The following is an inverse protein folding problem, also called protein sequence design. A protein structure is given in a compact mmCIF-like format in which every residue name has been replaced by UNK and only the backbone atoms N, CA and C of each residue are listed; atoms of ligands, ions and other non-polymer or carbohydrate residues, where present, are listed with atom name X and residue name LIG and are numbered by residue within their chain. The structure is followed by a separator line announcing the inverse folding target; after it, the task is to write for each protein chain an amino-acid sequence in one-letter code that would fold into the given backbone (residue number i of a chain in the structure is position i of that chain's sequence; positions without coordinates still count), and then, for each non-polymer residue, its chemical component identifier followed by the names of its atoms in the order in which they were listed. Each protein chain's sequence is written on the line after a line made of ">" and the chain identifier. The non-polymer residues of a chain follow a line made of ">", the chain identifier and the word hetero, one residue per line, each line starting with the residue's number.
data_IF_652407588953
#
_entry.id   IF_652407588953
#
_cell.length_a   1.000
_cell.length_b   1.000
_cell.length_c   1.000
_cell.angle_alpha   90.00
_cell.angle_beta   90.00
_cell.angle_gamma   90.00
#
_symmetry.space_group_name_H-M   'P 1'
#
loop_
_entity.id
_entity.type
_entity.pdbx_description
1 polymer ?
#
# COMPACT_ATOMS: atom_id res chain seq x y z
N UNK A 1 8.60 -10.99 -2.75
CA UNK A 1 7.50 -11.33 -3.52
C UNK A 1 7.95 -10.62 -4.75
N UNK A 2 8.64 -11.73 -6.11
CA UNK A 2 8.42 -11.25 -7.33
C UNK A 2 7.11 -10.02 -7.81
N UNK A 3 7.23 -9.13 -8.79
CA UNK A 3 6.04 -8.65 -9.27
C UNK A 3 5.45 -7.36 -8.24
N UNK A 4 6.12 -6.80 -7.39
CA UNK A 4 5.81 -5.68 -6.78
C UNK A 4 6.07 -4.34 -7.08
N UNK A 5 6.18 -3.14 -7.42
CA UNK A 5 6.44 -1.92 -7.69
C UNK A 5 7.35 -1.23 -6.39
N UNK A 6 8.68 -0.92 -7.03
CA UNK A 6 9.44 -0.21 -6.17
C UNK A 6 8.47 0.99 -5.07
N UNK A 7 7.17 1.51 -6.01
CA UNK A 7 6.49 2.67 -5.67
C UNK A 7 4.92 2.08 -4.35
N UNK A 8 4.86 0.74 -4.48
CA UNK A 8 3.97 0.09 -3.85
C UNK A 8 4.06 -0.57 -2.63
N UNK A 9 5.55 -1.05 -2.93
CA UNK A 9 6.43 -1.14 -1.11
C UNK A 9 6.60 -0.09 -0.57
N UNK A 10 7.22 0.83 -1.09
CA UNK A 10 6.89 2.34 -0.66
C UNK A 10 5.95 2.96 -0.05
N UNK A 11 4.76 2.63 -0.66
CA UNK A 11 3.31 2.87 -0.07
C UNK A 11 3.03 1.96 0.95
N UNK A 12 3.18 0.82 0.97
CA UNK A 12 2.79 -0.20 1.85
C UNK A 12 3.69 0.39 3.25
N UNK A 13 5.26 0.43 2.93
CA UNK A 13 5.93 1.04 4.56
C UNK A 13 5.58 2.03 5.12
N UNK A 14 4.87 3.20 4.06
CA UNK A 14 4.59 4.58 4.35
C UNK A 14 2.75 4.63 5.27
N UNK A 15 2.33 3.55 5.17
CA UNK A 15 0.57 2.87 5.39
C UNK A 15 1.05 2.06 7.04
N UNK A 16 2.32 1.39 6.55
CA UNK A 16 2.46 0.31 8.17
C UNK A 16 3.15 1.75 9.04
N UNK A 17 4.00 2.62 8.76
CA UNK A 17 4.03 3.63 9.41
C UNK A 17 3.22 4.15 10.09
N UNK A 18 1.88 4.24 9.55
CA UNK A 18 0.35 5.19 9.86
C UNK A 18 0.43 6.39 9.28
N UNK A 19 1.09 6.69 7.85
CA UNK A 19 1.27 7.49 7.42
C UNK A 19 -0.25 8.11 6.77
N UNK A 20 -0.62 8.99 6.64
CA UNK A 20 -2.08 9.29 6.38
C UNK A 20 -2.04 9.91 4.77
N UNK A 21 -3.37 9.21 4.47
CA UNK A 21 -3.43 9.16 2.89
C UNK A 21 -2.67 10.25 1.72
N UNK A 22 -2.89 11.63 2.65
CA UNK A 22 -2.24 13.07 2.18
C UNK A 22 -0.91 13.12 1.75
N UNK A 23 -0.11 12.30 2.60
CA UNK A 23 0.78 12.54 3.03
C UNK A 23 1.77 11.29 1.83
N UNK A 24 0.36 10.41 2.00
CA UNK A 24 1.40 9.17 1.30
C UNK A 24 1.66 9.51 -0.17
N UNK A 25 0.38 9.97 -0.83
CA UNK A 25 -0.15 10.62 -2.31
C UNK A 25 1.00 11.58 -2.53
N UNK A 26 1.53 12.32 -1.36
CA UNK A 26 2.41 13.64 -1.74
C UNK A 26 3.71 12.95 -1.96
N UNK A 27 4.39 12.00 -1.09
CA UNK A 27 5.93 11.45 -1.23
C UNK A 27 5.94 10.40 -2.32
N UNK A 28 5.01 9.83 -2.50
CA UNK A 28 4.40 8.22 -4.16
C UNK A 28 4.41 9.84 -5.70
N UNK A 29 4.20 10.89 -5.61
CA UNK A 29 4.14 12.11 -6.26
C UNK A 29 2.65 11.76 -7.38
N UNK A 30 1.71 11.35 -6.52
CA UNK A 30 0.92 11.45 -6.81
C UNK A 30 -0.72 11.57 -6.48
N UNK A 31 -1.82 11.38 -7.34
CA UNK A 31 -3.15 12.00 -7.09
C UNK A 31 -3.59 11.01 -5.78
N UNK A 32 -4.61 11.77 -4.89
CA UNK A 32 -5.30 11.08 -4.33
C UNK A 32 -6.06 9.48 -4.75
N UNK A 33 -6.47 9.78 -6.13
CA UNK A 33 -7.54 8.94 -7.33
C UNK A 33 -6.30 7.25 -7.41
N UNK A 34 -5.10 8.60 -7.50
CA UNK A 34 -4.27 6.93 -8.22
C UNK A 34 -3.82 6.35 -6.91
N UNK A 35 -3.50 7.17 -5.67
CA UNK A 35 -2.98 6.69 -3.95
C UNK A 35 -4.50 5.13 -4.11
N UNK A 36 -5.87 5.78 -4.18
CA UNK A 36 -6.79 4.64 -3.53
C UNK A 36 -7.29 3.80 -4.64
N UNK A 37 -6.88 3.74 -6.22
CA UNK A 37 -6.53 2.84 -7.18
C UNK A 37 -5.60 2.29 -6.75
N UNK A 38 -4.01 2.59 -6.53
CA UNK A 38 -2.85 1.59 -5.95
C UNK A 38 -3.50 0.67 -4.86
N UNK A 39 -3.89 1.21 -3.93
CA UNK A 39 -4.31 0.69 -2.27
C UNK A 39 -5.30 -0.38 -2.79
N UNK A 40 -6.34 -0.38 -3.57
CA UNK A 40 -7.60 -1.42 -3.87
C UNK A 40 -6.74 -2.46 -4.84
N UNK A 41 -5.77 -2.36 -5.85
CA UNK A 41 -5.11 -3.58 -6.39
C UNK A 41 -4.27 -4.13 -5.49
N UNK A 42 -3.50 -3.71 -4.56
CA UNK A 42 -2.84 -4.39 -3.36
C UNK A 42 -3.79 -5.41 -2.39
N UNK A 43 -5.20 -4.46 -2.00
CA UNK A 43 -5.74 -4.99 -1.50
C UNK A 43 -6.49 -6.10 -1.71
N UNK A 44 -6.59 -6.74 -3.10
CA UNK A 44 -7.05 -7.22 -3.75
C UNK A 44 -5.78 -8.67 -4.07
N UNK A 45 -4.77 -8.18 -4.65
CA UNK A 45 -3.46 -9.01 -4.48
C UNK A 45 -3.25 -9.96 -3.05
N UNK A 46 -3.46 -9.02 -1.99
CA UNK A 46 -3.16 -10.18 -0.55
C UNK A 46 -4.27 -10.40 0.20
N UNK A 47 -5.75 -10.14 -0.64
CA UNK A 47 -6.47 -10.74 -0.12
C UNK A 47 -7.31 -9.86 1.45
N UNK A 48 -7.26 -8.61 1.35
CA UNK A 48 -7.70 -7.47 2.25
C UNK A 48 -8.91 -6.89 1.68
N UNK A 49 -9.51 -6.52 2.62
CA UNK A 49 -10.81 -5.65 2.48
C UNK A 49 -10.32 -4.26 3.67
N UNK A 50 -9.66 -4.01 4.15
CA UNK A 50 -9.46 -2.84 5.36
C UNK A 50 -8.09 -2.46 4.92
N UNK A 51 -7.86 -1.25 5.26
CA UNK A 51 -6.20 -1.15 5.65
C UNK A 51 -5.28 -1.76 6.42
N UNK A 52 -6.07 -2.29 7.66
CA UNK A 52 -5.34 -2.60 8.90
C UNK A 52 -5.08 -4.08 8.05
N UNK A 53 -5.75 -5.32 7.93
CA UNK A 53 -5.95 -6.19 7.07
C UNK A 53 -5.06 -6.27 5.69
N UNK A 54 -4.72 -5.12 5.36
CA UNK A 54 -3.91 -5.18 4.23
C UNK A 54 -2.40 -5.30 4.92
N UNK A 55 -2.34 -4.39 5.60
CA UNK A 55 -0.70 -4.36 6.43
C UNK A 55 -0.63 -5.64 7.32
N UNK A 56 -1.44 -6.44 8.08
CA UNK A 56 -1.15 -7.84 8.43
C UNK A 56 -0.84 -8.64 7.51
N UNK A 57 -1.48 -8.97 6.46
CA UNK A 57 -1.16 -9.41 4.92
C UNK A 57 0.12 -9.18 4.51
N UNK A 58 0.53 -8.18 3.56
CA UNK A 58 1.55 -7.36 3.70
C UNK A 58 2.86 -8.10 4.42
N UNK A 59 2.48 -8.02 5.68
CA UNK A 59 4.00 -8.28 6.38
C UNK A 59 3.88 -10.22 6.45
N UNK A 60 2.53 -10.50 6.56
CA UNK A 60 2.75 -12.29 6.22
C UNK A 60 3.42 -12.73 4.58
N UNK A 61 3.25 -12.26 3.94
CA UNK A 61 3.18 -12.41 2.50
C UNK A 61 4.92 -12.03 2.05
N UNK A 62 5.78 -11.04 3.36
CA UNK A 62 7.08 -10.49 3.20
C UNK A 62 7.09 -9.52 2.08
N UNK A 63 6.43 -8.30 2.00
CA UNK A 63 5.98 -7.55 1.13
C UNK A 63 6.48 -6.23 1.92
N UNK A 64 6.30 -6.64 3.67
CA UNK A 64 6.91 -5.64 4.08
C UNK A 64 7.95 -5.53 4.74
#
# INVERSE_FOLDING_TARGET
>A
PAGLLPADRRLLRLLAAGAGDDVVARELGVSRRTLFRRIQVLMARLGATSRFQMALQAQRSGWL
#
